data_IF_791814090255
#
_entry.id   IF_791814090255
#
_cell.length_a   1.000
_cell.length_b   1.000
_cell.length_c   1.000
_cell.angle_alpha   90.00
_cell.angle_beta   90.00
_cell.angle_gamma   90.00
#
_symmetry.space_group_name_H-M   'P 1'
#
loop_
_entity.id
_entity.type
_entity.pdbx_description
1 polymer ?
#
# COMPACT_ATOMS: atom_id res chain seq x y z
N UNK A 1 61.02 10.44 25.80
CA UNK A 1 60.72 11.03 24.76
C UNK A 1 59.41 11.04 24.99
N UNK A 2 58.37 11.67 24.34
CA UNK A 2 57.00 12.19 24.92
C UNK A 2 56.80 12.24 23.19
N UNK A 3 56.18 11.53 22.66
CA UNK A 3 55.60 10.77 21.46
C UNK A 3 54.30 11.63 21.14
N UNK A 4 54.12 12.79 20.76
CA UNK A 4 52.75 13.77 20.35
C UNK A 4 52.25 13.04 19.18
N UNK A 5 51.44 11.83 19.39
CA UNK A 5 50.50 11.28 17.90
C UNK A 5 49.47 12.61 18.10
N UNK A 6 49.42 13.16 17.05
CA UNK A 6 48.15 14.41 16.41
C UNK A 6 47.72 13.73 15.98
N UNK A 7 46.40 12.81 16.09
CA UNK A 7 45.61 12.07 15.41
C UNK A 7 44.84 13.63 14.27
N UNK A 8 45.18 13.52 13.36
CA UNK A 8 44.31 13.93 12.29
C UNK A 8 43.36 13.54 12.03
N UNK A 9 42.05 13.66 12.30
CA UNK A 9 40.68 13.14 12.39
C UNK A 9 40.11 13.18 10.87
N UNK A 10 40.27 12.65 9.85
CA UNK A 10 39.97 12.42 8.82
C UNK A 10 38.20 12.42 8.50
N UNK A 11 37.70 13.20 8.83
CA UNK A 11 35.94 13.12 8.79
C UNK A 11 35.95 12.63 7.77
N UNK A 12 35.50 11.09 7.13
CA UNK A 12 34.91 10.93 5.79
C UNK A 12 33.22 11.17 5.82
N UNK A 13 33.11 11.92 4.99
CA UNK A 13 31.42 12.39 4.92
C UNK A 13 31.14 11.23 4.30
N UNK A 14 30.28 10.18 4.48
CA UNK A 14 29.94 9.09 4.10
C UNK A 14 28.72 10.10 3.19
N UNK A 15 28.52 10.24 1.67
CA UNK A 15 27.51 11.05 0.83
C UNK A 15 26.19 9.04 0.75
N UNK A 16 25.39 9.01 1.97
CA UNK A 16 24.60 7.99 1.52
C UNK A 16 23.97 8.21 0.37
N UNK A 17 24.19 7.68 -1.28
CA UNK A 17 23.07 7.72 -2.06
C UNK A 17 22.20 6.77 -1.55
N UNK A 18 21.09 7.57 -1.53
CA UNK A 18 19.86 6.97 -0.96
C UNK A 18 18.81 6.62 -2.54
N UNK A 19 19.33 5.12 -2.63
CA UNK A 19 18.33 4.71 -4.12
C UNK A 19 17.63 4.37 -3.99
N UNK A 20 16.40 4.30 -4.99
CA UNK A 20 14.71 4.26 -4.63
C UNK A 20 14.54 2.87 -4.30
N UNK A 21 14.14 2.53 -3.84
CA UNK A 21 13.59 1.02 -3.03
C UNK A 21 12.92 0.13 -4.41
N UNK A 22 13.12 -0.91 -4.71
CA UNK A 22 12.34 -1.94 -5.46
C UNK A 22 10.88 -1.95 -4.90
N UNK A 23 10.30 -2.77 -5.90
CA UNK A 23 9.03 -3.10 -5.26
C UNK A 23 8.98 -4.60 -4.75
N UNK A 24 10.05 -5.15 -5.12
CA UNK A 24 10.46 -6.58 -4.28
C UNK A 24 10.82 -6.00 -2.61
N UNK A 25 12.10 -4.82 -2.52
CA UNK A 25 11.71 -4.73 -1.34
C UNK A 25 10.88 -3.79 -0.60
N UNK A 26 9.90 -3.36 -1.13
CA UNK A 26 8.96 -2.71 -0.19
C UNK A 26 7.83 -3.63 0.08
N UNK A 27 7.61 -4.84 -0.77
CA UNK A 27 6.50 -5.84 -0.45
C UNK A 27 7.45 -7.12 0.22
N UNK A 28 8.48 -7.15 0.42
CA UNK A 28 9.13 -8.41 1.62
C UNK A 28 9.30 -7.46 2.92
N UNK A 29 10.04 -6.14 2.75
CA UNK A 29 9.63 -5.16 4.02
C UNK A 29 8.42 -5.76 4.76
N UNK A 30 6.72 -5.04 3.80
CA UNK A 30 5.56 -5.32 4.43
C UNK A 30 5.33 -6.71 4.93
N UNK A 31 5.98 -7.50 4.15
CA UNK A 31 5.72 -9.54 5.00
C UNK A 31 6.21 -9.54 5.93
N UNK A 32 7.76 -9.11 6.43
CA UNK A 32 8.30 -8.94 7.53
C UNK A 32 7.81 -8.34 8.39
N UNK A 33 6.80 -7.35 8.58
CA UNK A 33 6.39 -6.53 9.25
C UNK A 33 4.94 -7.48 10.09
N UNK A 34 3.94 -7.38 8.59
CA UNK A 34 2.56 -8.41 8.66
C UNK A 34 3.27 -9.85 9.44
N UNK A 35 4.08 -10.44 9.49
CA UNK A 35 4.06 -11.69 10.16
C UNK A 35 4.68 -11.40 11.54
N UNK A 36 5.79 -9.85 11.94
CA UNK A 36 5.63 -9.82 13.44
C UNK A 36 4.47 -9.19 14.03
N UNK A 37 3.57 -8.53 13.40
CA UNK A 37 2.74 -7.70 13.96
C UNK A 37 1.18 -8.51 13.99
N UNK A 38 1.45 -10.15 13.32
CA UNK A 38 0.86 -11.04 13.21
C UNK A 38 -0.89 -10.05 12.23
N UNK A 39 -0.54 -9.66 11.22
CA UNK A 39 -1.48 -9.01 10.32
C UNK A 39 -1.18 -9.25 8.81
N UNK A 40 -2.43 -8.54 8.05
CA UNK A 40 -2.09 -9.05 6.56
C UNK A 40 -1.45 -7.90 5.82
N UNK A 41 -1.23 -8.03 4.82
CA UNK A 41 -0.58 -7.43 3.76
C UNK A 41 -1.13 -5.87 2.89
N UNK A 42 -2.02 -4.88 2.68
CA UNK A 42 -2.68 -4.46 1.66
C UNK A 42 -1.72 -3.68 1.18
N UNK A 43 -2.09 -4.32 -0.28
CA UNK A 43 -0.96 -3.29 -1.62
C UNK A 43 -1.73 -2.61 -2.48
N UNK A 44 -1.42 -1.48 -2.43
CA UNK A 44 -2.37 -0.51 -3.35
C UNK A 44 -0.83 -0.01 -4.58
N UNK A 45 -0.98 -0.57 -5.63
CA UNK A 45 -0.82 0.13 -6.56
C UNK A 45 -1.49 1.62 -7.23
N UNK A 46 -1.05 2.65 -7.22
CA UNK A 46 -1.09 3.43 -7.31
C UNK A 46 0.02 4.61 -8.18
N UNK A 47 -0.62 6.30 -8.76
CA UNK A 47 0.03 7.14 -9.18
C UNK A 47 -0.27 8.06 -8.86
N UNK A 48 0.46 9.61 -8.91
CA UNK A 48 0.90 10.91 -8.17
C UNK A 48 -0.29 11.88 -9.14
N UNK A 49 -1.25 11.12 -9.85
CA UNK A 49 -2.33 11.95 -10.94
C UNK A 49 -3.53 10.92 -10.43
N UNK A 50 -3.66 10.15 -10.02
CA UNK A 50 -4.52 9.33 -9.44
C UNK A 50 -5.56 10.01 -8.17
N UNK A 51 -6.48 10.38 -8.30
CA UNK A 51 -7.78 11.04 -7.48
C UNK A 51 -8.20 10.31 -6.40
N UNK A 52 -8.85 9.02 -7.02
CA UNK A 52 -9.15 7.88 -6.43
C UNK A 52 -8.40 7.53 -5.29
N UNK A 53 -6.92 7.34 -5.78
CA UNK A 53 -5.68 6.53 -4.87
C UNK A 53 -5.94 7.12 -3.77
N UNK A 54 -4.94 8.74 -3.94
CA UNK A 54 -5.32 9.60 -2.68
C UNK A 54 -6.56 9.66 -1.72
N UNK A 55 -8.19 9.33 -2.47
CA UNK A 55 -9.15 9.17 -1.87
C UNK A 55 -9.16 7.69 -1.13
N UNK A 56 -9.10 6.78 -1.62
CA UNK A 56 -8.85 5.67 -0.96
C UNK A 56 -8.16 5.47 0.59
N UNK A 57 -6.56 6.07 0.28
CA UNK A 57 -5.54 6.23 1.14
C UNK A 57 -5.91 7.09 2.24
N UNK A 58 -6.99 7.93 1.68
CA UNK A 58 -7.49 9.82 2.89
C UNK A 58 -8.37 9.14 3.83
N UNK A 59 -9.15 7.49 3.42
CA UNK A 59 -10.57 7.25 3.48
C UNK A 59 -9.90 6.04 4.83
N UNK A 60 -8.66 5.70 4.04
CA UNK A 60 -7.86 4.37 4.94
C UNK A 60 -7.35 5.29 6.49
N UNK A 61 -7.12 6.39 6.29
CA UNK A 61 -6.64 7.01 7.58
C UNK A 61 -7.86 7.96 8.14
N UNK A 62 -8.94 8.08 8.10
CA UNK A 62 -10.06 8.70 8.38
C UNK A 62 -10.43 7.85 10.04
N UNK A 63 -10.20 8.83 10.95
CA UNK A 63 -10.36 8.74 12.42
C UNK A 63 -11.26 7.78 12.52
N UNK A 64 -12.09 7.33 12.02
CA UNK A 64 -13.14 6.58 12.19
C UNK A 64 -13.32 4.88 12.11
N UNK A 65 -12.22 4.80 10.90
CA UNK A 65 -11.82 3.35 10.73
C UNK A 65 -10.17 3.02 10.68
N UNK A 66 -9.25 3.97 10.82
CA UNK A 66 -7.90 4.06 10.75
C UNK A 66 -7.52 3.00 11.70
N UNK A 67 -8.24 2.88 12.78
CA UNK A 67 -7.54 1.64 14.27
C UNK A 67 -7.99 0.25 13.61
N UNK A 68 -9.23 0.38 12.83
CA UNK A 68 -9.04 -1.09 12.50
C UNK A 68 -8.18 -1.58 11.26
N UNK A 69 -8.18 -0.81 10.18
CA UNK A 69 -6.94 -0.44 9.18
C UNK A 69 -5.59 -1.27 9.72
N UNK A 70 -5.44 -0.47 10.70
CA UNK A 70 -3.74 0.05 11.50
C UNK A 70 -3.71 -1.52 12.05
N UNK A 71 -5.09 -2.05 13.03
CA UNK A 71 -4.73 -3.09 13.65
C UNK A 71 -4.64 -4.60 12.80
N UNK A 72 -5.28 -4.39 11.33
CA UNK A 72 -5.14 -5.80 10.76
C UNK A 72 -4.64 -5.59 9.63
N UNK A 73 -4.16 -4.91 9.08
CA UNK A 73 -3.08 -4.12 7.74
C UNK A 73 -2.00 -3.55 7.85
N UNK A 74 -1.01 -4.05 7.07
CA UNK A 74 0.25 -3.49 6.74
C UNK A 74 0.57 -2.96 5.50
N UNK A 75 -0.42 -1.55 5.85
CA UNK A 75 -0.54 -0.76 4.31
C UNK A 75 0.67 -0.77 3.65
N UNK A 76 0.87 -0.84 2.36
CA UNK A 76 2.12 -0.95 1.21
C UNK A 76 2.10 -0.09 0.18
N UNK A 77 2.71 0.36 -0.53
CA UNK A 77 2.37 1.29 -1.58
C UNK A 77 3.40 0.93 -2.47
N UNK A 78 2.93 0.66 -4.14
CA UNK A 78 3.90 0.63 -5.32
C UNK A 78 3.31 1.58 -6.84
N UNK A 79 3.65 2.53 -6.91
CA UNK A 79 3.91 3.72 -7.65
C UNK A 79 4.35 3.04 -9.12
N UNK A 80 3.22 3.00 -10.36
CA UNK A 80 2.95 2.39 -11.35
C UNK A 80 2.21 3.70 -12.30
N UNK A 81 2.12 3.12 -13.48
CA UNK A 81 1.45 3.78 -14.71
C UNK A 81 1.60 5.45 -14.17
N UNK A 82 2.38 5.98 -13.90
CA UNK A 82 3.17 7.23 -14.35
C UNK A 82 2.85 8.09 -15.25
N UNK A 83 2.42 9.51 -15.44
CA UNK A 83 2.62 9.94 -16.68
C UNK A 83 4.09 9.93 -17.38
N UNK A 84 4.19 9.69 -18.66
CA UNK A 84 5.22 9.95 -19.18
C UNK A 84 6.72 11.49 -18.85
N UNK A 85 6.14 12.33 -17.89
CA UNK A 85 7.00 13.33 -17.45
C UNK A 85 7.65 13.00 -16.21
N UNK A 86 6.82 12.17 -15.26
CA UNK A 86 6.67 11.32 -14.11
C UNK A 86 7.54 9.78 -14.10
N UNK A 87 7.37 9.19 -14.99
CA UNK A 87 8.18 7.51 -15.21
C UNK A 87 9.09 7.23 -14.43
N UNK A 88 10.07 8.53 -14.25
CA UNK A 88 11.30 8.18 -13.30
C UNK A 88 11.00 7.97 -11.63
N UNK A 89 9.39 8.46 -11.55
CA UNK A 89 8.78 8.30 -10.05
C UNK A 89 8.30 6.81 -9.84
N UNK A 90 8.26 5.90 -11.10
CA UNK A 90 7.66 4.93 -10.63
C UNK A 90 8.72 4.16 -9.86
N UNK A 91 8.13 3.00 -8.83
CA UNK A 91 8.47 2.15 -8.06
C UNK A 91 9.58 0.91 -8.83
N UNK A 92 11.06 1.03 -8.98
CA UNK A 92 11.63 0.06 -9.73
C UNK A 92 11.22 -1.12 -9.69
N UNK A 93 10.90 -2.41 -11.00
CA UNK A 93 10.12 -3.44 -10.86
C UNK A 93 8.39 -3.39 -10.65
N UNK A 94 7.98 -2.08 -10.25
CA UNK A 94 6.80 -2.47 -10.12
C UNK A 94 5.40 -2.98 -11.33
N UNK A 95 5.59 -2.31 -12.54
CA UNK A 95 5.10 -2.89 -13.45
C UNK A 95 5.24 -4.41 -13.70
N UNK A 96 6.43 -4.97 -13.20
CA UNK A 96 6.68 -6.11 -13.32
C UNK A 96 5.71 -7.12 -11.78
N UNK A 97 5.88 -6.36 -10.94
CA UNK A 97 4.87 -6.87 -10.04
C UNK A 97 3.18 -6.73 -10.02
N UNK A 98 2.78 -5.91 -10.33
CA UNK A 98 1.46 -5.20 -10.87
C UNK A 98 1.13 -6.37 -11.78
N UNK A 99 1.96 -6.89 -12.73
CA UNK A 99 1.44 -7.68 -14.18
C UNK A 99 0.93 -9.14 -13.12
N UNK A 100 2.27 -9.28 -12.52
CA UNK A 100 1.58 -10.84 -11.65
C UNK A 100 1.08 -11.33 -11.00
N UNK A 101 0.21 -10.04 -10.26
CA UNK A 101 -1.00 -9.90 -8.92
C UNK A 101 -2.19 -9.20 -10.34
N UNK A 102 -1.98 -9.67 -11.80
CA UNK A 102 -2.77 -9.36 -12.29
C UNK A 102 -3.74 -7.99 -12.20
N UNK A 103 -2.73 -7.09 -12.05
CA UNK A 103 -3.23 -5.43 -12.26
C UNK A 103 -2.86 -4.33 -13.54
N UNK A 104 -2.88 -5.43 -14.24
CA UNK A 104 -1.28 -4.52 -16.07
C UNK A 104 -2.93 -3.71 -16.27
N UNK A 105 -4.01 -4.17 -16.92
CA UNK A 105 -5.12 -4.26 -17.43
C UNK A 105 -6.02 -3.02 -16.44
N UNK A 106 -6.10 -3.50 -15.37
CA UNK A 106 -6.88 -2.42 -14.45
C UNK A 106 -6.74 -1.07 -14.05
N UNK A 107 -7.65 -0.41 -13.74
CA UNK A 107 -7.49 0.97 -13.33
C UNK A 107 -6.79 1.60 -12.09
N UNK A 108 -6.40 2.39 -11.92
CA UNK A 108 -5.93 2.65 -10.66
C UNK A 108 -6.96 3.28 -9.34
N UNK A 109 -6.75 2.71 -8.23
CA UNK A 109 -6.08 2.28 -7.31
C UNK A 109 -6.46 0.51 -7.79
N UNK A 110 -5.36 0.08 -7.91
CA UNK A 110 -5.48 -1.86 -8.21
C UNK A 110 -4.69 -2.00 -6.82
N UNK A 111 -5.50 -2.72 -5.98
CA UNK A 111 -5.07 -3.31 -4.83
C UNK A 111 -5.22 -5.01 -4.10
N UNK A 112 -4.60 -5.49 -3.99
CA UNK A 112 -4.18 -6.72 -3.44
C UNK A 112 -4.27 -7.22 -1.69
N UNK A 113 -4.87 -7.80 -1.37
CA UNK A 113 -4.71 -8.08 0.11
C UNK A 113 -4.19 -9.71 0.24
N UNK A 114 -2.66 -9.49 0.42
CA UNK A 114 -1.72 -10.70 0.72
C UNK A 114 -1.56 -11.26 2.15
N UNK A 115 -1.48 -12.45 2.74
CA UNK A 115 -1.17 -12.91 3.93
C UNK A 115 0.38 -12.25 4.13
N UNK A 116 0.95 -12.93 5.02
CA UNK A 116 2.82 -12.43 5.73
C UNK A 116 4.06 -13.57 4.46
N UNK A 117 3.39 -14.28 3.90
CA UNK A 117 3.83 -15.25 3.09
C UNK A 117 3.71 -14.34 1.64
N UNK A 118 2.72 -13.48 1.38
CA UNK A 118 2.55 -13.04 0.12
C UNK A 118 1.24 -13.93 -0.81
N UNK A 119 1.21 -15.05 -0.24
CA UNK A 119 -0.20 -15.38 -1.08
C UNK A 119 -1.29 -14.15 -1.01
N UNK A 120 -2.04 -14.65 -2.24
CA UNK A 120 -3.04 -13.56 -2.63
C UNK A 120 -4.43 -14.17 -2.15
N UNK A 121 -5.14 -13.28 -0.90
CA UNK A 121 -6.49 -13.68 -0.28
C UNK A 121 -7.30 -13.25 -0.73
N UNK A 122 -7.27 -12.00 -0.65
CA UNK A 122 -8.57 -10.93 -1.83
C UNK A 122 -7.75 -9.87 -2.81
N UNK A 123 -8.45 -9.50 -3.89
CA UNK A 123 -8.34 -8.42 -4.81
C UNK A 123 -9.32 -7.38 -4.78
N UNK A 124 -9.02 -6.61 -5.40
CA UNK A 124 -9.85 -5.31 -5.97
C UNK A 124 -10.97 -5.44 -6.55
N UNK A 125 -10.99 -6.69 -7.40
CA UNK A 125 -11.91 -7.07 -8.59
C UNK A 125 -13.04 -7.82 -7.70
N UNK A 126 -14.35 -7.55 -8.74
CA UNK A 126 -15.57 -7.92 -8.06
C UNK A 126 -16.41 -8.72 -9.95
N UNK A 127 -16.47 -9.44 -10.13
CA UNK A 127 -16.76 -10.47 -11.54
C UNK A 127 -15.72 -10.13 -12.62
N UNK A 128 -14.46 -10.00 -11.82
CA UNK A 128 -12.96 -9.57 -13.46
C UNK A 128 -12.77 -8.15 -13.24
N UNK A 129 -14.19 -7.39 -12.69
CA UNK A 129 -13.61 -5.46 -12.60
C UNK A 129 -13.32 -5.33 -11.69
N UNK A 130 -12.52 -4.70 -11.73
CA UNK A 130 -11.42 -3.88 -10.56
C UNK A 130 -12.57 -2.11 -9.86
N UNK A 131 -13.04 -2.46 -8.65
CA UNK A 131 -13.77 -1.68 -7.99
C UNK A 131 -12.89 -0.27 -7.51
N UNK A 132 -11.89 -0.35 -7.98
CA UNK A 132 -10.94 0.63 -7.93
C UNK A 132 -10.67 1.74 -6.31
N UNK A 133 -11.20 2.54 -6.27
CA UNK A 133 -11.16 3.17 -4.82
C UNK A 133 -12.94 3.07 -4.45
N UNK A 134 -12.81 2.41 -3.75
CA UNK A 134 -14.59 2.29 -3.66
C UNK A 134 -15.32 3.25 -3.35
N UNK A 135 -16.47 3.33 -3.81
CA UNK A 135 -17.03 4.86 -3.53
C UNK A 135 -18.56 4.85 -3.90
N UNK A 136 -18.95 3.88 -4.93
CA UNK A 136 -21.17 3.63 -4.20
C UNK A 136 -21.27 2.42 -3.47
N UNK A 137 -22.47 2.64 -3.03
CA UNK A 137 -23.08 1.65 -1.98
C UNK A 137 -22.25 -0.33 -2.28
N UNK A 138 -23.00 -0.58 -3.57
CA UNK A 138 -22.33 -1.72 -3.94
C UNK A 138 -20.64 -1.73 -3.89
N UNK A 139 -19.85 -1.16 -4.09
CA UNK A 139 -18.43 -1.19 -4.32
C UNK A 139 -17.96 -1.22 -2.76
N UNK A 140 -18.51 -0.20 -2.16
CA UNK A 140 -18.14 -0.41 -0.74
C UNK A 140 -18.58 -1.53 0.25
N UNK A 141 -19.80 -2.35 -0.37
CA UNK A 141 -19.85 -3.43 -0.05
C UNK A 141 -19.30 -4.64 -0.15
N UNK A 142 -18.85 -4.39 -1.65
CA UNK A 142 -17.73 -5.85 -1.54
C UNK A 142 -16.68 -5.49 -1.27
N UNK A 143 -16.33 -4.38 -0.68
CA UNK A 143 -14.94 -3.88 -0.01
C UNK A 143 -15.01 -4.24 1.11
N UNK A 144 -15.98 -4.30 2.04
CA UNK A 144 -16.46 -4.73 3.55
C UNK A 144 -16.68 -6.55 3.21
N UNK A 145 -16.96 -7.12 2.23
CA UNK A 145 -16.80 -8.75 2.32
C UNK A 145 -15.47 -8.76 2.07
N UNK A 146 -14.55 -8.32 1.57
CA UNK A 146 -13.48 -8.62 1.57
C UNK A 146 -12.47 -8.43 2.75
N UNK A 147 -12.71 -7.55 3.56
CA UNK A 147 -12.48 -7.31 4.50
C UNK A 147 -12.64 -7.72 5.94
N UNK A 148 -14.00 -8.64 5.92
CA UNK A 148 -14.57 -9.38 6.71
C UNK A 148 -13.44 -11.00 6.81
N UNK A 149 -13.47 -10.68 5.44
CA UNK A 149 -12.28 -12.33 5.17
C UNK A 149 -10.70 -12.27 5.09
N UNK A 150 -10.69 -11.27 5.26
CA UNK A 150 -9.15 -11.07 5.37
C UNK A 150 -8.75 -10.01 6.48
N UNK A 151 -9.76 -9.58 7.67
CA UNK A 151 -8.95 -9.35 9.12
C UNK A 151 -8.34 -9.90 10.16
N UNK A 152 -7.86 -10.16 10.98
CA UNK A 152 -6.88 -10.84 11.85
C UNK A 152 -7.57 -10.19 13.54
N UNK A 153 -7.01 -8.98 13.15
CA UNK A 153 -7.02 -8.29 14.91
C UNK A 153 -8.50 -7.90 15.25
N UNK A 154 -8.92 -6.76 14.43
CA UNK A 154 -10.16 -6.22 14.54
C UNK A 154 -11.18 -6.36 14.11
N UNK A 155 -12.44 -6.60 14.05
CA UNK A 155 -13.71 -6.79 13.09
C UNK A 155 -13.86 -5.83 12.61
N UNK A 156 -14.24 -5.45 11.27
CA UNK A 156 -14.84 -4.57 11.05
C UNK A 156 -16.32 -3.99 11.65
N UNK A 157 -16.37 -2.88 11.31
CA UNK A 157 -17.33 -2.33 11.32
C UNK A 157 -17.97 -1.89 9.99
N UNK A 158 -19.34 -2.47 9.21
CA UNK A 158 -19.80 -2.06 8.10
C UNK A 158 -20.15 -0.84 8.08
N UNK A 159 -20.83 -0.22 9.00
CA UNK A 159 -21.62 0.93 8.99
C UNK A 159 -20.57 2.55 9.41
N UNK A 160 -19.29 2.37 9.94
CA UNK A 160 -18.36 3.14 9.77
C UNK A 160 -17.66 3.21 8.66
N UNK A 161 -17.37 1.84 7.84
CA UNK A 161 -16.55 1.97 6.34
C UNK A 161 -17.37 2.49 5.62
N UNK A 162 -18.74 2.24 5.25
CA UNK A 162 -19.94 2.73 4.95
C UNK A 162 -20.10 4.51 4.98
N UNK A 163 -19.83 5.31 5.98
CA UNK A 163 -20.01 6.29 6.26
C UNK A 163 -18.10 7.09 5.67
N UNK A 164 -17.47 6.69 5.69
CA UNK A 164 -16.41 6.94 5.34
C UNK A 164 -16.14 7.03 3.91
N UNK A 165 -16.69 5.91 3.10
CA UNK A 165 -16.27 5.35 1.90
C UNK A 165 -17.25 5.92 0.67
N UNK A 166 -18.86 5.77 1.44
CA UNK A 166 -19.32 6.25 0.47
C UNK A 166 -19.66 7.81 -0.16
N UNK A 167 -19.57 7.78 -1.15
CA UNK A 167 -19.72 9.19 -1.61
C UNK A 167 -21.01 10.00 -1.58
N UNK A 168 -20.98 11.17 -0.30
CA UNK A 168 -22.04 11.71 -0.65
C UNK A 168 -22.79 12.47 -1.77
N UNK A 169 -23.52 12.26 -2.02
CA UNK A 169 -24.31 13.12 -2.73
C UNK A 169 -24.23 14.68 -2.34
N UNK A 170 -24.02 15.55 -3.30
CA UNK A 170 -23.94 17.04 -3.23
C UNK A 170 -25.03 17.35 -3.56
#
# INVERSE_FOLDING_TARGET
MKLNVLIIGFVIALSSIVNAQTATEILTKAQNQAKVENKNVFLIFHASWCGWCKKMEKNMDDPLVKSYFDANYVKTFITVQERAEKKNLETPGGDAVNKKLGGKDQGLPFWVILDSEGKVLEDSRVNGENIGGPASEDEVNNLIAKLETTSKNEKVNPEKIKEVFILKKK
#
